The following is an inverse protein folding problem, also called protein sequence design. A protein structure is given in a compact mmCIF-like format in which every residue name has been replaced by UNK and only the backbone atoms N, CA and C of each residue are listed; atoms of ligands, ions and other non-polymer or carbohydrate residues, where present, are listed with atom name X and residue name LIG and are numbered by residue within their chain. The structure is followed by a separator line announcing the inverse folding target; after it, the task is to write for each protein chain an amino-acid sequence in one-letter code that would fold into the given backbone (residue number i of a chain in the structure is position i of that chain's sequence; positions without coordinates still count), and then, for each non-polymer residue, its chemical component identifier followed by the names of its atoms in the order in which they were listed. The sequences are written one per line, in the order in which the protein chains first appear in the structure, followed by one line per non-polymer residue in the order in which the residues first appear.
data_IF_514852055115
#
_entry.id   IF_514852055115
#
_cell.length_a   1.000
_cell.length_b   1.000
_cell.length_c   1.000
_cell.angle_alpha   90.00
_cell.angle_beta   90.00
_cell.angle_gamma   90.00
#
_symmetry.space_group_name_H-M   'P 1'
#
loop_
_entity.id
_entity.type
_entity.pdbx_description
1 polymer ?
#
# COMPACT_ATOMS: atom_id res chain seq x y z
N UNK A 1 1.94 5.20 1.72
CA UNK A 1 1.96 4.71 0.36
C UNK A 1 0.84 3.51 0.38
N UNK A 2 1.22 2.97 -0.61
CA UNK A 2 0.71 1.62 -0.79
C UNK A 2 1.09 0.41 -1.50
N UNK A 3 1.09 0.05 -1.28
CA UNK A 3 1.41 -1.78 -1.56
C UNK A 3 0.27 -2.86 -1.65
N UNK A 4 0.66 -3.62 -2.74
CA UNK A 4 -0.62 -4.85 -2.94
C UNK A 4 -0.33 -5.46 -4.06
N UNK A 5 -0.90 -6.77 -4.44
CA UNK A 5 -0.66 -7.33 -5.49
C UNK A 5 -0.89 -6.30 -7.16
N UNK A 6 -0.57 -7.12 -7.77
CA UNK A 6 -1.14 -6.67 -9.66
C UNK A 6 -2.51 -7.45 -9.87
N UNK A 7 -3.13 -6.83 -10.82
CA UNK A 7 -4.57 -6.81 -11.05
C UNK A 7 -4.77 -8.20 -10.96
N UNK A 8 -3.72 -9.43 -11.50
CA UNK A 8 -4.20 -10.65 -12.13
C UNK A 8 -2.91 -11.52 -11.13
N UNK A 9 -2.32 -11.75 -10.22
CA UNK A 9 -0.92 -11.71 -9.52
C UNK A 9 -0.82 -11.75 -7.96
N UNK A 10 -0.75 -12.98 -7.46
CA UNK A 10 -0.56 -12.45 -6.11
C UNK A 10 0.55 -11.92 -5.57
N UNK A 11 0.87 -11.59 -4.28
CA UNK A 11 1.70 -11.00 -4.06
C UNK A 11 1.93 -11.51 -2.40
N UNK A 12 2.89 -11.55 -2.10
CA UNK A 12 3.25 -12.23 -0.78
C UNK A 12 4.77 -11.17 0.00
N UNK A 13 4.21 -10.23 1.22
CA UNK A 13 5.64 -9.59 1.68
C UNK A 13 5.69 -9.49 2.98
N UNK A 14 6.68 -9.01 3.64
CA UNK A 14 6.79 -8.94 5.06
C UNK A 14 7.28 -7.61 5.23
N UNK A 15 5.99 -7.27 6.07
CA UNK A 15 6.32 -5.59 6.64
C UNK A 15 6.81 -5.48 7.92
N UNK A 16 7.86 -4.82 8.09
CA UNK A 16 8.39 -4.83 9.35
C UNK A 16 8.95 -3.26 9.81
N UNK A 17 8.03 -2.33 10.47
CA UNK A 17 8.34 -0.95 10.50
C UNK A 17 8.28 -0.53 12.39
N UNK A 18 8.87 0.13 12.79
CA UNK A 18 9.27 1.14 14.00
C UNK A 18 7.98 1.76 14.73
N UNK A 19 7.73 1.33 16.17
CA UNK A 19 6.57 3.05 16.72
C UNK A 19 6.78 3.75 17.10
N UNK A 20 6.21 4.72 16.44
CA UNK A 20 6.30 6.34 16.92
C UNK A 20 5.31 6.05 18.15
N UNK A 21 5.86 6.52 19.25
CA UNK A 21 3.93 7.23 20.23
C UNK A 21 3.73 6.00 20.31
N UNK A 22 3.51 5.09 19.92
CA UNK A 22 2.54 3.32 20.60
C UNK A 22 2.17 3.11 18.53
N UNK A 23 2.48 4.26 17.65
CA UNK A 23 1.71 4.23 16.86
C UNK A 23 2.53 3.65 15.56
N UNK A 24 2.69 2.34 14.75
CA UNK A 24 3.24 2.04 13.35
C UNK A 24 2.79 2.86 12.37
N UNK A 25 1.33 3.20 12.08
CA UNK A 25 0.73 3.58 10.98
C UNK A 25 -0.43 4.76 11.42
N UNK A 26 -0.70 5.89 10.07
CA UNK A 26 -1.93 6.57 10.38
C UNK A 26 -2.48 6.07 8.64
N UNK A 27 -3.48 5.29 9.23
CA UNK A 27 -4.56 4.70 7.87
C UNK A 27 -5.29 6.18 7.67
N UNK A 28 -5.05 6.75 5.96
CA UNK A 28 -5.97 7.45 5.43
C UNK A 28 -6.96 6.75 4.31
N UNK A 29 -7.31 7.30 3.31
CA UNK A 29 -8.30 7.12 2.78
C UNK A 29 -8.09 5.58 1.97
N UNK A 30 -8.86 4.85 1.51
CA UNK A 30 -8.69 3.58 0.44
C UNK A 30 -8.10 4.53 -0.72
N UNK A 31 -7.87 3.62 -1.14
CA UNK A 31 -6.98 3.61 -2.89
C UNK A 31 -8.14 3.28 -3.97
N UNK A 32 -8.86 4.20 -4.44
CA UNK A 32 -10.03 3.78 -5.45
C UNK A 32 -9.09 2.94 -6.99
N UNK A 33 -10.11 2.47 -7.45
CA UNK A 33 -9.65 1.26 -8.62
C UNK A 33 -9.19 2.44 -9.68
N UNK A 34 -9.10 4.05 -9.79
CA UNK A 34 -8.35 4.71 -10.66
C UNK A 34 -7.43 5.14 -10.40
N UNK A 35 -7.39 4.98 -9.31
CA UNK A 35 -5.47 5.20 -8.43
C UNK A 35 -5.13 3.73 -8.33
N UNK A 36 -5.68 2.45 -8.66
CA UNK A 36 -4.60 1.36 -8.58
C UNK A 36 -4.43 1.17 -9.99
N UNK A 37 -5.73 1.13 -11.00
CA UNK A 37 -4.80 1.49 -12.23
C UNK A 37 -4.65 2.41 -13.34
N UNK A 38 -4.04 3.52 -12.53
CA UNK A 38 -2.98 4.48 -13.13
C UNK A 38 -1.85 3.59 -13.07
N UNK A 39 -1.27 4.24 -14.36
CA UNK A 39 0.00 3.77 -14.92
C UNK A 39 1.47 4.45 -13.47
N UNK A 40 2.13 4.12 -13.30
CA UNK A 40 3.45 4.85 -12.30
C UNK A 40 4.19 5.50 -13.19
N UNK A 41 4.00 7.03 -12.63
CA UNK A 41 4.41 7.84 -13.68
C UNK A 41 5.43 7.62 -14.60
N UNK A 42 6.05 8.15 -15.72
CA UNK A 42 7.14 7.81 -16.34
C UNK A 42 8.16 9.27 -15.99
#
# INVERSE_FOLDING_TARGET
HWHGAGPDTAMMHIALQEALDGKHVTWLEHVSDEQYGAKPGG
#
